data_IF_046752857358
#
_entry.id   IF_046752857358
#
_cell.length_a   1.000
_cell.length_b   1.000
_cell.length_c   1.000
_cell.angle_alpha   90.00
_cell.angle_beta   90.00
_cell.angle_gamma   90.00
#
_symmetry.space_group_name_H-M   'P 1'
#
loop_
_entity.id
_entity.type
_entity.pdbx_description
1 polymer ?
#
# COMPACT_ATOMS: atom_id res chain seq x y z
N UNK A 1 -7.97 1.05 10.48
CA UNK A 1 -8.03 1.19 8.96
C UNK A 1 -7.79 -0.18 8.64
N UNK A 2 -9.01 -0.80 7.12
CA UNK A 2 -8.71 -2.17 6.94
C UNK A 2 -7.26 -2.12 5.31
N UNK A 3 -6.81 -0.82 5.37
CA UNK A 3 -5.85 -0.68 3.64
C UNK A 3 -4.72 -1.88 3.89
N UNK A 4 -3.83 -1.85 4.91
CA UNK A 4 -2.73 -2.70 5.03
C UNK A 4 -2.89 -4.17 5.35
N UNK A 5 -4.28 -4.40 6.27
CA UNK A 5 -4.32 -6.15 6.07
C UNK A 5 -5.34 -6.70 4.61
N UNK A 6 -5.70 -5.58 4.02
CA UNK A 6 -6.49 -5.83 2.86
C UNK A 6 -4.80 -6.18 1.24
N UNK A 7 -3.65 -4.91 1.64
CA UNK A 7 -2.81 -5.26 1.07
C UNK A 7 -1.84 -6.38 1.10
N UNK A 8 -1.85 -6.15 2.35
CA UNK A 8 -0.91 -8.23 3.03
C UNK A 8 -2.06 -9.33 2.55
N UNK A 9 -3.26 -8.86 3.08
CA UNK A 9 -4.02 -10.43 2.50
C UNK A 9 -4.21 -10.80 0.91
N UNK A 10 -4.11 -9.63 0.34
CA UNK A 10 -4.03 -9.72 -1.09
C UNK A 10 -2.50 -10.18 -1.63
N UNK A 11 -1.63 -9.55 -1.05
CA UNK A 11 0.23 -9.84 -1.62
C UNK A 11 0.18 -11.55 -1.34
N UNK A 12 -0.11 -11.84 -0.37
CA UNK A 12 -0.29 -13.40 -0.12
C UNK A 12 -0.89 -14.24 -1.09
N UNK A 13 -1.89 -13.51 -2.47
CA UNK A 13 -2.59 -14.54 -2.56
C UNK A 13 -1.89 -14.61 -4.09
N UNK A 14 -2.10 -16.28 -4.42
CA UNK A 14 -1.84 -16.93 -5.55
C UNK A 14 -2.73 -17.47 -6.19
N UNK A 15 -4.03 -17.15 -6.10
CA UNK A 15 -5.26 -18.02 -6.74
C UNK A 15 -5.45 -17.49 -7.95
N UNK A 16 -4.50 -16.64 -8.60
CA UNK A 16 -4.81 -16.24 -10.19
C UNK A 16 -5.98 -15.06 -10.07
N UNK A 17 -6.44 -14.39 -9.23
CA UNK A 17 -7.47 -13.92 -9.26
C UNK A 17 -7.19 -12.18 -9.33
N UNK A 18 -8.09 -11.29 -9.72
CA UNK A 18 -7.61 -9.61 -10.03
C UNK A 18 -7.08 -9.11 -9.37
N UNK A 19 -6.89 -9.17 -7.68
CA UNK A 19 -6.58 -8.38 -6.24
C UNK A 19 -5.14 -8.11 -6.37
N UNK A 20 -4.07 -8.95 -6.80
CA UNK A 20 -2.52 -8.67 -7.26
C UNK A 20 -2.74 -7.88 -8.34
N UNK A 21 -3.24 -7.84 -9.35
CA UNK A 21 -3.64 -6.72 -10.76
C UNK A 21 -4.07 -5.95 -10.33
N UNK A 22 -4.97 -5.23 -9.54
CA UNK A 22 -5.47 -4.09 -8.94
C UNK A 22 -4.04 -3.31 -8.21
N UNK A 23 -3.36 -4.00 -7.44
CA UNK A 23 -2.29 -3.31 -6.57
C UNK A 23 -1.32 -3.28 -7.64
N UNK A 24 -1.22 -3.35 -8.81
CA UNK A 24 -0.34 -3.07 -9.47
C UNK A 24 -0.49 -2.95 -10.91
N UNK A 25 -1.92 -2.08 -10.41
CA UNK A 25 -2.82 -1.45 -11.64
C UNK A 25 -1.84 0.09 -11.71
N UNK A 26 -1.28 0.54 -13.09
CA UNK A 26 -0.62 1.21 -13.88
C UNK A 26 -1.12 1.69 -15.09
N UNK A 27 -2.34 3.00 -15.15
CA UNK A 27 -3.01 3.08 -16.09
C UNK A 27 -1.68 3.28 -17.11
N UNK A 28 -1.93 2.72 -18.37
CA UNK A 28 -0.85 2.74 -19.39
C UNK A 28 -1.56 3.76 -20.43
N UNK A 29 -2.45 4.45 -20.66
CA UNK A 29 -2.95 5.33 -21.48
C UNK A 29 -3.07 6.78 -20.93
N UNK A 30 -2.45 7.91 -21.41
CA UNK A 30 -3.19 9.17 -21.39
C UNK A 30 -1.86 9.60 -20.32
N UNK A 31 -1.61 10.95 -20.44
CA UNK A 31 -0.94 12.48 -19.84
C UNK A 31 -2.07 12.76 -18.67
N UNK A 32 -1.72 12.48 -17.14
CA UNK A 32 -1.54 12.84 -16.09
C UNK A 32 -1.83 14.51 -15.93
N UNK A 33 -3.04 14.61 -15.46
CA UNK A 33 -2.99 16.23 -15.03
C UNK A 33 -1.84 16.94 -13.79
N UNK A 34 -1.63 17.94 -14.52
CA UNK A 34 -0.45 18.64 -13.48
C UNK A 34 -1.30 18.66 -12.61
N UNK A 35 -0.18 18.18 -10.98
CA UNK A 35 -0.56 19.18 -9.40
C UNK A 35 -1.40 17.46 -9.05
N UNK A 36 -1.40 16.14 -9.96
CA UNK A 36 -2.02 14.91 -9.20
C UNK A 36 -0.55 14.72 -8.66
N UNK A 37 -0.06 13.96 -7.24
CA UNK A 37 1.00 13.74 -6.63
C UNK A 37 1.50 11.91 -7.40
N UNK A 38 2.52 12.40 -7.96
CA UNK A 38 2.93 10.70 -8.39
C UNK A 38 2.17 9.61 -8.21
N UNK A 39 2.41 9.53 -6.70
CA UNK A 39 2.52 8.44 -5.40
C UNK A 39 0.98 7.11 -5.89
N UNK A 40 1.66 6.51 -6.67
CA UNK A 40 0.46 5.37 -7.03
C UNK A 40 0.19 4.85 -5.28
N UNK A 41 -0.54 4.07 -5.33
CA UNK A 41 -0.88 2.77 -3.73
C UNK A 41 0.17 1.90 -3.94
N UNK A 42 1.01 1.44 -5.37
CA UNK A 42 1.94 0.84 -5.14
C UNK A 42 3.77 1.24 -4.75
N UNK A 43 3.66 2.61 -4.67
CA UNK A 43 5.20 3.88 -4.24
C UNK A 43 4.54 3.97 -3.13
N UNK A 44 2.87 4.09 -2.17
CA UNK A 44 2.62 4.00 -1.05
C UNK A 44 3.11 2.72 -0.05
N UNK A 45 2.88 1.51 -0.59
CA UNK A 45 3.29 0.27 -0.37
C UNK A 45 5.06 -0.43 -0.31
N UNK A 46 5.69 0.35 -1.47
CA UNK A 46 6.95 0.21 -1.43
C UNK A 46 7.66 1.05 -0.12
N UNK A 47 6.88 2.42 -0.21
CA UNK A 47 7.26 3.51 0.91
C UNK A 47 7.94 2.59 2.44
N UNK A 48 6.42 2.07 2.60
CA UNK A 48 6.28 1.45 3.77
C UNK A 48 6.61 0.09 4.34
N UNK A 49 6.65 -0.92 3.40
CA UNK A 49 7.11 -2.27 3.21
C UNK A 49 8.56 -2.81 2.57
N UNK A 50 8.73 -1.82 1.58
CA UNK A 50 10.48 -1.99 0.99
C UNK A 50 9.50 -2.41 -0.77
N UNK A 51 10.98 -2.54 -1.21
CA UNK A 51 10.83 -3.00 -2.72
C UNK A 51 9.92 -4.72 -2.78
N UNK A 52 10.33 -5.52 -1.87
CA UNK A 52 10.03 -6.63 -1.62
C UNK A 52 8.68 -6.85 -1.07
N UNK A 53 8.05 -5.97 -1.36
CA UNK A 53 6.75 -5.88 -0.93
C UNK A 53 5.59 -7.20 -1.19
N UNK A 54 6.05 -7.85 -2.45
CA UNK A 54 5.01 -8.58 -3.29
C UNK A 54 5.71 -10.47 -2.38
N UNK A 55 6.63 -10.70 -1.68
CA UNK A 55 6.93 -11.80 -1.49
C UNK A 55 5.97 -12.19 -0.09
N UNK A 56 5.60 -13.11 -0.08
CA UNK A 56 4.64 -13.08 1.25
C UNK A 56 5.07 -13.36 2.88
N UNK A 57 4.58 -12.10 3.24
CA UNK A 57 5.08 -11.19 4.09
C UNK A 57 3.87 -11.54 5.42
N UNK A 58 4.36 -12.12 6.40
CA UNK A 58 4.24 -12.88 7.39
C UNK A 58 2.75 -11.68 7.40
N UNK A 59 1.84 -12.44 8.18
CA UNK A 59 0.47 -11.37 8.66
C UNK A 59 0.77 -10.28 9.74
N UNK A 60 1.90 -11.06 10.84
CA UNK A 60 2.14 -9.79 11.35
C UNK A 60 3.01 -8.84 11.45
N UNK A 61 3.29 -8.92 10.09
CA UNK A 61 3.90 -7.85 9.49
C UNK A 61 3.42 -6.67 8.85
N UNK A 62 2.27 -7.14 8.44
CA UNK A 62 1.16 -6.04 7.92
C UNK A 62 0.71 -4.95 9.20
N UNK A 63 0.10 -6.45 9.81
CA UNK A 63 -0.76 -5.48 11.82
C UNK A 63 -0.01 -4.53 12.50
N UNK A 64 1.69 -4.82 11.78
CA UNK A 64 2.51 -3.62 12.82
C UNK A 64 2.51 -2.58 11.91
N UNK A 65 2.76 -2.49 10.46
CA UNK A 65 2.56 -1.55 9.70
C UNK A 65 1.29 -0.83 10.17
N UNK A 66 0.60 -1.33 10.07
CA UNK A 66 -1.06 -0.87 10.75
C UNK A 66 -0.68 0.05 11.85
N UNK A 67 -0.60 -0.37 13.12
CA UNK A 67 0.12 0.52 14.17
C UNK A 67 0.56 1.18 13.87
N UNK A 68 1.36 1.41 13.15
CA UNK A 68 2.33 2.00 12.91
C UNK A 68 1.77 3.30 11.98
N UNK A 69 0.81 2.89 10.93
CA UNK A 69 0.61 4.34 10.31
C UNK A 69 -0.72 5.30 11.38
N UNK A 70 -0.85 4.61 12.34
CA UNK A 70 -1.79 5.04 13.22
C UNK A 70 -0.93 6.34 14.16
N UNK A 71 0.11 5.71 14.20
CA UNK A 71 0.46 6.73 15.15
C UNK A 71 1.13 7.41 14.29
N UNK A 72 1.36 7.73 13.09
CA UNK A 72 1.90 8.79 12.56
C UNK A 72 1.02 9.72 12.59
N UNK A 73 -0.83 9.15 11.95
CA UNK A 73 -1.41 10.08 11.86
C UNK A 73 -2.29 11.07 13.44
N UNK A 74 -1.84 10.45 14.14
CA UNK A 74 -1.79 11.26 15.20
C UNK A 74 -1.10 11.80 15.64
N UNK A 75 0.04 11.97 15.75
CA UNK A 75 1.20 13.06 15.81
C UNK A 75 1.77 13.95 14.70
N UNK A 76 1.18 14.01 13.31
CA UNK A 76 0.47 15.06 12.97
C UNK A 76 -0.81 15.85 12.68
N UNK A 77 -1.57 15.32 13.89
CA UNK A 77 -2.78 16.25 14.30
C UNK A 77 -2.39 17.36 15.33
N UNK A 78 -1.26 16.50 15.85
CA UNK A 78 -1.03 17.37 17.20
C UNK A 78 0.24 18.15 16.93
N UNK A 79 0.90 18.64 16.07
CA UNK A 79 1.61 19.54 15.15
C UNK A 79 0.98 20.68 14.63
N UNK A 80 -0.23 20.52 14.65
CA UNK A 80 -1.04 21.49 13.62
C UNK A 80 -2.02 22.32 14.83
#
# INVERSE_FOLDING_TARGET
>A
MLKWQWVGHIARRTDGRWGPKVLEWRPRTGKRKVGRPSTSWIDDIKRVAGSHWKQPQDRKFWNYKRSMSSSERSSSERLN
#
